data_IF_979521984419
#
_entry.id   IF_979521984419
#
_cell.length_a   1.000
_cell.length_b   1.000
_cell.length_c   1.000
_cell.angle_alpha   90.00
_cell.angle_beta   90.00
_cell.angle_gamma   90.00
#
_symmetry.space_group_name_H-M   'P 1'
#
loop_
_entity.id
_entity.type
_entity.pdbx_description
1 polymer ?
#
# COMPACT_ATOMS: atom_id res chain seq x y z
N UNK A 1 -3.54 -33.58 -31.45
CA UNK A 1 -3.38 -32.04 -30.47
C UNK A 1 -2.41 -33.33 -29.39
N UNK A 2 -0.95 -33.16 -29.21
CA UNK A 2 -0.19 -33.29 -28.39
C UNK A 2 -0.53 -33.06 -26.89
N UNK A 3 -0.75 -33.90 -25.69
CA UNK A 3 -0.55 -33.83 -24.47
C UNK A 3 1.01 -32.75 -23.98
N UNK A 4 1.44 -32.54 -24.95
CA UNK A 4 2.73 -32.01 -24.40
C UNK A 4 2.33 -30.43 -24.68
N UNK A 5 0.98 -30.20 -25.71
CA UNK A 5 1.04 -28.79 -26.90
C UNK A 5 0.13 -28.13 -25.44
N UNK A 6 -0.78 -28.85 -24.83
CA UNK A 6 -1.54 -28.69 -23.58
C UNK A 6 -1.15 -28.38 -22.15
N UNK A 7 -0.27 -29.29 -21.78
CA UNK A 7 0.63 -28.84 -20.86
C UNK A 7 0.87 -27.19 -20.59
N UNK A 8 1.92 -27.10 -21.94
CA UNK A 8 2.87 -25.78 -22.48
C UNK A 8 1.80 -24.65 -22.31
N UNK A 9 0.74 -24.99 -23.25
CA UNK A 9 -0.89 -23.38 -23.00
C UNK A 9 -1.03 -23.58 -21.85
N UNK A 10 -1.41 -24.32 -20.96
CA UNK A 10 -1.96 -23.81 -19.41
C UNK A 10 -0.76 -23.44 -18.62
N UNK A 11 0.96 -24.11 -18.49
CA UNK A 11 1.71 -23.14 -17.91
C UNK A 11 2.31 -22.24 -17.95
N UNK A 12 1.54 -21.24 -19.68
CA UNK A 12 1.52 -20.45 -20.37
C UNK A 12 0.63 -19.58 -19.51
N UNK A 13 -0.90 -19.81 -19.54
CA UNK A 13 -1.66 -18.98 -19.32
C UNK A 13 -1.71 -18.67 -17.97
N UNK A 14 -0.80 -19.55 -16.59
CA UNK A 14 -1.20 -19.18 -15.42
C UNK A 14 0.01 -18.02 -15.20
N UNK A 15 1.18 -17.79 -15.91
CA UNK A 15 2.03 -16.63 -15.34
C UNK A 15 1.47 -15.64 -16.33
N UNK A 16 0.88 -15.63 -16.82
CA UNK A 16 -0.24 -14.59 -17.59
C UNK A 16 -1.33 -13.57 -16.79
N UNK A 17 -1.69 -14.27 -15.88
CA UNK A 17 -3.02 -14.19 -15.79
C UNK A 17 -3.20 -13.01 -14.16
N UNK A 18 -2.55 -12.79 -13.65
CA UNK A 18 -2.19 -12.16 -11.90
C UNK A 18 -2.20 -10.91 -12.53
N UNK A 19 -3.60 -10.22 -11.81
CA UNK A 19 -3.64 -8.71 -11.70
C UNK A 19 -2.34 -8.40 -10.05
N UNK A 20 -1.46 -7.64 -10.79
CA UNK A 20 -0.93 -6.59 -9.81
C UNK A 20 -1.95 -5.78 -9.08
N UNK A 21 -2.03 -6.22 -7.90
CA UNK A 21 -2.83 -5.01 -7.34
C UNK A 21 -1.71 -4.02 -6.40
N UNK A 22 -1.75 -2.47 -7.40
CA UNK A 22 -0.82 -1.86 -6.72
C UNK A 22 -1.08 -1.13 -6.05
N UNK A 23 -0.25 -0.99 -5.08
CA UNK A 23 -1.26 -0.18 -3.87
C UNK A 23 -1.32 1.52 -4.04
N UNK A 24 -1.90 1.91 -3.85
CA UNK A 24 -1.54 3.81 -4.06
C UNK A 24 -1.03 4.60 -2.99
N UNK A 25 -0.17 4.99 -3.61
CA UNK A 25 0.99 5.67 -2.45
C UNK A 25 0.31 7.39 -1.93
N UNK A 26 -0.13 7.17 -0.78
CA UNK A 26 -0.56 8.23 -0.05
C UNK A 26 0.44 8.75 1.10
N UNK A 27 0.48 10.22 1.18
CA UNK A 27 1.45 10.81 2.77
C UNK A 27 0.69 11.48 3.21
N UNK A 28 -0.26 10.79 4.50
CA UNK A 28 -0.36 12.06 5.45
C UNK A 28 0.47 12.56 6.26
N UNK A 29 -0.01 13.88 5.90
CA UNK A 29 0.87 14.99 6.87
C UNK A 29 0.23 15.41 7.83
N UNK A 30 0.54 15.34 9.19
CA UNK A 30 0.10 16.07 10.23
C UNK A 30 0.46 17.28 10.40
N UNK A 31 -0.29 18.34 11.04
CA UNK A 31 -0.62 19.71 11.14
C UNK A 31 0.48 19.73 12.21
N UNK A 32 0.63 19.29 12.77
CA UNK A 32 1.09 19.68 14.31
C UNK A 32 2.20 18.61 14.24
N UNK A 33 3.21 18.55 16.01
CA UNK A 33 4.00 17.70 15.96
C UNK A 33 3.07 16.17 16.58
N UNK A 34 3.75 15.23 16.68
CA UNK A 34 3.23 13.97 17.01
C UNK A 34 2.22 14.22 18.68
N UNK A 35 0.92 14.14 18.48
CA UNK A 35 0.18 14.35 19.77
C UNK A 35 -1.10 12.92 19.69
N UNK A 36 -1.85 12.44 20.98
CA UNK A 36 -3.13 11.64 20.86
C UNK A 36 -3.87 11.64 19.88
N UNK A 37 -4.01 12.54 19.55
CA UNK A 37 -5.29 13.12 19.02
C UNK A 37 -5.10 12.57 16.99
N UNK A 38 -3.97 12.26 16.60
CA UNK A 38 -3.52 11.50 15.97
C UNK A 38 -3.12 9.42 15.59
N UNK A 39 -3.43 8.92 17.02
CA UNK A 39 -3.30 7.77 17.58
C UNK A 39 -4.22 7.11 16.18
N UNK A 40 -5.68 7.34 15.81
CA UNK A 40 -6.48 6.77 14.69
C UNK A 40 -5.48 6.31 14.37
N UNK A 41 -4.64 7.32 13.43
CA UNK A 41 -4.09 7.23 12.26
C UNK A 41 -2.54 5.76 12.29
N UNK A 42 -2.44 6.08 13.52
CA UNK A 42 -1.24 4.68 13.70
C UNK A 42 -1.88 3.87 14.08
N UNK A 43 -2.77 3.60 14.72
CA UNK A 43 -3.62 1.99 14.69
C UNK A 43 -4.55 2.08 13.67
N UNK A 44 -4.85 2.62 12.74
CA UNK A 44 -5.21 1.81 11.67
C UNK A 44 -3.74 1.50 10.34
N UNK A 45 -2.75 2.35 10.19
CA UNK A 45 -1.93 2.06 9.86
C UNK A 45 -1.46 0.34 10.64
N UNK A 46 -1.11 0.16 11.50
CA UNK A 46 -0.57 -1.06 12.62
C UNK A 46 -1.57 -1.60 12.55
N UNK A 47 -2.80 -1.60 12.18
CA UNK A 47 -4.36 -2.72 12.03
C UNK A 47 -4.68 -3.08 10.49
N UNK A 48 -3.43 -2.65 9.64
CA UNK A 48 -3.57 -3.26 8.32
C UNK A 48 -5.03 -2.42 7.59
N UNK A 49 -5.64 -1.86 7.93
CA UNK A 49 -6.78 -0.78 7.16
C UNK A 49 -6.84 -0.44 6.38
N UNK A 50 -5.21 0.26 6.10
CA UNK A 50 -4.89 1.19 5.02
C UNK A 50 -4.75 -0.14 3.82
N UNK A 51 -3.96 -0.63 4.03
CA UNK A 51 -3.31 -2.04 3.62
C UNK A 51 -4.83 -2.92 2.82
N UNK A 52 -5.61 -3.00 3.53
CA UNK A 52 -6.65 -3.77 2.95
C UNK A 52 -7.40 -2.62 2.22
N UNK A 53 -7.57 -1.37 2.11
CA UNK A 53 -8.12 -0.50 1.17
C UNK A 53 -6.98 -0.66 -0.15
N UNK A 54 -6.19 -0.83 0.39
CA UNK A 54 -5.08 -1.03 -1.36
C UNK A 54 -4.47 0.76 -1.21
N UNK A 55 -4.53 1.04 -0.02
CA UNK A 55 -3.08 2.49 0.59
C UNK A 55 -1.56 2.00 1.07
N UNK A 56 -1.03 2.42 0.31
CA UNK A 56 0.22 2.69 0.99
C UNK A 56 0.99 4.18 1.69
N UNK A 57 0.23 4.39 3.17
CA UNK A 57 -0.08 5.28 3.88
C UNK A 57 1.63 5.36 4.37
N UNK A 58 2.19 6.59 3.84
CA UNK A 58 3.04 7.20 4.69
C UNK A 58 2.71 8.59 5.97
N UNK A 59 2.85 7.99 7.19
CA UNK A 59 2.49 9.20 8.13
C UNK A 59 3.92 10.00 8.64
N UNK A 60 3.60 11.33 7.48
CA UNK A 60 4.99 12.25 8.25
C UNK A 60 4.64 13.37 9.18
N UNK A 61 5.56 13.92 10.26
CA UNK A 61 4.88 15.01 10.76
C UNK A 61 5.49 16.51 10.63
N UNK A 62 4.73 16.92 11.38
CA UNK A 62 5.51 18.18 10.31
C UNK A 62 6.92 18.47 10.90
N UNK A 63 7.53 19.03 9.85
CA UNK A 63 9.14 19.24 9.82
C UNK A 63 9.15 21.14 10.71
N UNK A 64 9.26 20.61 11.49
CA UNK A 64 9.52 22.13 12.48
C UNK A 64 11.07 22.75 11.55
N UNK A 65 11.69 22.43 10.89
CA UNK A 65 13.06 23.08 10.48
C UNK A 65 12.85 23.27 9.15
N UNK A 66 11.68 22.80 8.28
CA UNK A 66 11.11 23.11 6.98
C UNK A 66 10.23 24.21 6.74
N UNK A 67 9.67 24.41 7.84
CA UNK A 67 8.45 25.41 8.08
C UNK A 67 8.77 25.72 9.36
N UNK A 68 8.92 26.89 9.50
CA UNK A 68 9.24 28.47 11.33
C UNK A 68 8.18 28.78 10.89
N UNK A 69 7.14 28.22 11.70
CA UNK A 69 5.60 29.03 11.90
C UNK A 69 5.97 30.25 12.62
#
# INVERSE_FOLDING_TARGET
MSKQTIWGVLLFALCFGLPAHAQDKVTLQLKWHHQFQFAGYYAAKGLGYYEDEGLDVTIKPVDLNANPA
#
